data_IF_911497695315
#
_entry.id   IF_911497695315
#
_cell.length_a   1.000
_cell.length_b   1.000
_cell.length_c   1.000
_cell.angle_alpha   90.00
_cell.angle_beta   90.00
_cell.angle_gamma   90.00
#
_symmetry.space_group_name_H-M   'P 1'
#
loop_
_entity.id
_entity.type
_entity.pdbx_description
1 polymer ?
#
# COMPACT_ATOMS: atom_id res chain seq x y z
N UNK A 1 -18.29 9.54 -6.90
CA UNK A 1 -18.85 8.75 -6.01
C UNK A 1 -18.27 8.58 -4.90
N UNK A 2 -18.68 8.30 -4.20
CA UNK A 2 -17.19 8.27 -2.55
C UNK A 2 -16.28 7.88 -2.79
N UNK A 3 -15.46 8.02 -2.56
CA UNK A 3 -14.02 7.12 -2.41
C UNK A 3 -14.05 7.33 -0.45
N UNK A 4 -14.66 6.27 0.01
CA UNK A 4 -14.48 6.28 1.36
C UNK A 4 -13.62 5.00 1.31
N UNK A 5 -12.52 5.27 2.53
CA UNK A 5 -11.98 4.10 2.85
C UNK A 5 -11.77 4.00 3.91
N UNK A 6 -11.67 3.17 4.46
CA UNK A 6 -11.94 2.75 6.34
C UNK A 6 -10.69 1.93 6.61
N UNK A 7 -9.99 2.24 7.73
CA UNK A 7 -9.09 0.98 8.30
C UNK A 7 -9.58 0.83 9.43
N UNK A 8 -10.21 -0.75 9.94
CA UNK A 8 -10.25 -1.15 11.18
C UNK A 8 -9.03 -1.27 11.89
N UNK A 9 -8.88 -1.32 13.17
CA UNK A 9 -7.44 -1.50 14.04
C UNK A 9 -8.46 -1.92 15.43
N UNK A 10 -7.04 -3.06 15.79
CA UNK A 10 -7.29 -3.24 17.17
C UNK A 10 -6.54 -2.79 18.12
N UNK A 11 -6.33 -2.83 19.71
CA UNK A 11 -6.26 -2.10 20.41
C UNK A 11 -4.60 -2.28 20.32
N UNK A 12 -3.90 -4.01 20.19
CA UNK A 12 -2.78 -3.72 20.20
C UNK A 12 -1.65 -2.93 18.95
N UNK A 13 -2.47 -2.92 18.11
CA UNK A 13 -2.07 -2.12 16.79
C UNK A 13 -2.19 -0.21 16.53
N UNK A 14 -2.83 0.17 17.84
CA UNK A 14 -3.17 1.42 18.07
C UNK A 14 -2.06 2.41 18.14
N UNK A 15 -1.30 2.69 17.13
CA UNK A 15 0.06 3.62 17.71
C UNK A 15 -0.53 5.30 17.14
N UNK A 16 -0.53 5.81 18.39
CA UNK A 16 -0.84 7.19 18.40
C UNK A 16 -0.21 8.68 17.84
N UNK A 17 0.86 7.95 17.72
CA UNK A 17 2.12 9.01 17.06
C UNK A 17 1.65 8.77 15.41
N UNK A 18 0.98 7.51 14.73
CA UNK A 18 0.61 7.59 13.33
C UNK A 18 -0.85 8.28 13.58
N UNK A 19 -1.64 7.92 14.01
CA UNK A 19 -3.04 8.00 13.95
C UNK A 19 -3.32 9.20 14.44
N UNK A 20 -3.08 9.69 15.47
CA UNK A 20 -3.92 10.66 16.50
C UNK A 20 -3.84 12.26 16.07
N UNK A 21 -3.34 12.30 14.56
CA UNK A 21 -3.16 14.33 14.99
C UNK A 21 -4.41 14.54 13.94
N UNK A 22 -5.07 13.77 13.03
CA UNK A 22 -6.19 14.16 12.57
C UNK A 22 -7.16 13.27 11.45
N UNK A 23 -6.97 12.39 12.03
CA UNK A 23 -7.89 11.16 11.10
C UNK A 23 -9.54 10.96 12.19
N UNK A 24 -10.60 11.19 11.29
CA UNK A 24 -11.94 10.98 12.02
C UNK A 24 -12.09 9.48 12.66
N UNK A 25 -12.40 9.33 14.18
CA UNK A 25 -12.34 8.03 14.60
C UNK A 25 -13.60 7.69 14.68
N UNK A 26 -14.76 6.96 13.54
CA UNK A 26 -15.92 6.87 13.59
C UNK A 26 -16.66 5.93 14.73
N UNK A 27 -16.01 4.78 15.01
CA UNK A 27 -16.45 4.38 16.27
C UNK A 27 -15.34 3.31 16.65
N UNK A 28 -15.49 3.10 18.27
CA UNK A 28 -14.90 2.10 19.22
C UNK A 28 -15.61 1.10 19.89
N UNK A 29 -14.93 -0.28 19.74
CA UNK A 29 -16.40 -1.14 20.59
C UNK A 29 -15.94 -2.28 20.71
N UNK A 30 -16.35 -2.89 21.53
CA UNK A 30 -16.06 -4.11 22.47
C UNK A 30 -15.89 -5.51 21.21
N UNK A 31 -16.06 -5.20 21.07
CA UNK A 31 -16.63 -6.30 19.54
C UNK A 31 -17.18 -5.64 18.13
N UNK A 32 -16.83 -6.63 17.14
CA UNK A 32 -17.20 -6.27 15.53
C UNK A 32 -18.52 -5.65 15.13
N UNK A 33 -19.30 -6.54 15.37
CA UNK A 33 -20.93 -6.29 15.59
C UNK A 33 -21.15 -4.85 16.03
N UNK A 34 -20.63 -4.92 17.53
CA UNK A 34 -21.09 -3.41 17.61
C UNK A 34 -20.63 -2.18 17.27
N UNK A 35 -19.07 -2.63 17.02
CA UNK A 35 -18.64 -1.82 15.56
C UNK A 35 -18.93 -0.90 14.68
N UNK A 36 -19.93 -1.96 13.86
CA UNK A 36 -20.26 -1.85 12.51
C UNK A 36 -21.75 -1.06 13.02
N UNK A 37 -22.54 -1.66 14.38
CA UNK A 37 -23.70 -0.58 14.07
C UNK A 37 -23.36 0.56 14.40
N UNK A 38 -22.55 1.06 15.43
CA UNK A 38 -21.81 2.30 15.97
C UNK A 38 -21.37 3.10 15.02
N UNK A 39 -20.55 2.77 13.75
CA UNK A 39 -20.18 3.13 12.73
C UNK A 39 -20.98 3.39 11.46
N UNK A 40 -22.59 2.25 11.37
CA UNK A 40 -23.53 2.68 10.78
C UNK A 40 -23.37 1.74 9.22
N UNK A 41 -22.67 0.72 9.45
CA UNK A 41 -22.19 -0.17 8.24
C UNK A 41 -23.70 -1.38 8.23
N UNK A 42 -23.70 -1.75 6.79
CA UNK A 42 -24.47 -3.12 7.32
C UNK A 42 -24.14 -4.31 8.15
N UNK A 43 -24.54 -5.14 8.84
CA UNK A 43 -24.69 -6.10 9.47
C UNK A 43 -24.05 -6.93 9.11
N UNK A 44 -22.52 -7.67 9.62
CA UNK A 44 -21.93 -8.18 9.13
C UNK A 44 -21.03 -7.69 7.34
N UNK A 45 -20.83 -6.83 7.16
CA UNK A 45 -20.04 -6.62 6.11
C UNK A 45 -18.39 -6.13 6.95
N UNK A 46 -18.48 -5.74 7.83
CA UNK A 46 -16.71 -5.95 8.12
C UNK A 46 -16.78 -7.43 9.19
N UNK A 47 -17.49 -7.97 9.50
CA UNK A 47 -17.48 -8.82 10.35
C UNK A 47 -17.13 -10.17 9.63
N UNK A 48 -18.04 -9.94 8.54
CA UNK A 48 -17.54 -11.53 7.53
C UNK A 48 -15.99 -11.36 7.22
N UNK A 49 -15.90 -10.50 6.97
CA UNK A 49 -13.69 -10.17 6.17
C UNK A 49 -13.59 -10.27 7.41
N UNK A 50 -13.29 -10.26 8.63
CA UNK A 50 -12.41 -10.17 9.63
C UNK A 50 -12.10 -11.63 9.93
N UNK A 51 -13.58 -12.14 10.32
CA UNK A 51 -13.98 -13.63 10.18
C UNK A 51 -13.00 -14.84 9.06
N UNK A 52 -13.08 -14.04 8.10
CA UNK A 52 -12.55 -14.74 6.71
C UNK A 52 -10.81 -14.44 7.13
N UNK A 53 -10.10 -13.42 7.05
CA UNK A 53 -9.05 -12.84 7.69
C UNK A 53 -8.66 -13.40 8.56
N UNK A 54 -9.41 -13.61 9.45
CA UNK A 54 -8.95 -14.38 10.90
C UNK A 54 -8.53 -16.25 10.05
N UNK A 55 -9.37 -16.52 9.48
CA UNK A 55 -9.16 -18.38 9.04
C UNK A 55 -7.97 -18.21 8.52
N UNK A 56 -7.70 -17.21 7.64
CA UNK A 56 -6.09 -17.15 6.94
C UNK A 56 -5.51 -17.49 8.27
N UNK A 57 -5.17 -16.14 8.96
CA UNK A 57 -4.21 -15.65 9.93
C UNK A 57 -4.17 -17.43 10.33
N UNK A 58 -4.75 -17.97 11.23
CA UNK A 58 -5.25 -18.89 11.49
C UNK A 58 -4.12 -20.53 11.40
N UNK A 59 -4.46 -20.57 9.92
CA UNK A 59 -3.90 -21.62 8.68
C UNK A 59 -2.74 -20.92 8.13
N UNK A 60 -1.99 -19.68 8.76
CA UNK A 60 -1.09 -19.70 7.84
C UNK A 60 -0.53 -19.25 6.45
N UNK A 61 -2.09 -19.03 5.67
CA UNK A 61 -2.28 -18.96 4.22
C UNK A 61 -3.44 -17.66 4.16
N UNK A 62 -3.14 -16.81 3.50
CA UNK A 62 -3.97 -16.05 2.79
C UNK A 62 -4.20 -16.10 1.32
N UNK A 63 -5.01 -16.30 1.24
CA UNK A 63 -5.75 -16.65 -0.60
C UNK A 63 -6.02 -16.16 -1.16
N UNK A 64 -6.68 -14.69 -1.30
CA UNK A 64 -7.07 -13.39 -2.06
C UNK A 64 -6.08 -12.57 -1.88
N UNK A 65 -5.60 -12.19 -1.16
CA UNK A 65 -4.14 -11.29 -1.23
C UNK A 65 -2.19 -11.49 -1.35
N UNK A 66 -2.44 -13.07 -1.13
CA UNK A 66 -1.30 -13.54 -0.83
C UNK A 66 -0.17 -12.91 -0.23
N UNK A 67 -0.76 -12.89 1.09
CA UNK A 67 0.19 -11.96 2.04
C UNK A 67 1.26 -12.83 2.96
N UNK A 68 2.30 -12.03 2.76
CA UNK A 68 3.18 -12.84 3.75
C UNK A 68 2.94 -13.79 5.09
N UNK A 69 3.24 -15.14 5.52
CA UNK A 69 2.34 -15.55 6.37
C UNK A 69 2.76 -14.90 7.85
N UNK A 70 4.25 -14.34 8.05
CA UNK A 70 4.82 -13.59 8.85
C UNK A 70 4.41 -12.41 9.48
N UNK A 71 3.36 -11.88 8.36
CA UNK A 71 2.41 -11.10 8.84
C UNK A 71 1.07 -11.23 8.47
N UNK A 72 0.62 -12.19 8.68
CA UNK A 72 -1.12 -12.79 9.22
C UNK A 72 -0.46 -12.83 10.71
N UNK A 73 -1.82 -12.10 11.25
CA UNK A 73 -1.78 -12.00 12.74
C UNK A 73 -3.55 -11.77 12.61
N UNK A 74 -3.92 -12.88 13.70
CA UNK A 74 -5.37 -12.56 14.10
C UNK A 74 -5.88 -11.17 14.57
N UNK A 75 -6.91 -10.69 14.28
CA UNK A 75 -7.75 -9.53 14.61
C UNK A 75 -8.73 -10.21 15.38
N UNK A 76 -8.09 -9.98 16.87
CA UNK A 76 -8.99 -10.45 18.16
C UNK A 76 -8.81 -9.78 19.63
N UNK A 77 -8.00 -8.36 19.42
CA UNK A 77 -7.50 -7.95 20.47
C UNK A 77 -8.59 -6.50 20.52
N UNK A 78 -9.74 -6.36 21.36
CA UNK A 78 -10.20 -5.51 21.15
C UNK A 78 -9.31 -4.27 22.39
N UNK A 79 -10.42 -2.64 22.63
CA UNK A 79 -11.30 -2.14 22.05
C UNK A 79 -10.90 -2.55 20.18
N UNK A 80 -11.79 -2.66 19.28
CA UNK A 80 -11.52 -2.05 17.91
C UNK A 80 -12.20 -0.86 17.64
N UNK A 81 -11.61 -0.17 16.55
CA UNK A 81 -12.13 1.44 16.27
C UNK A 81 -11.91 0.99 14.14
N UNK A 82 -13.09 1.76 14.10
CA UNK A 82 -12.78 2.14 12.96
C UNK A 82 -12.42 3.70 12.56
N UNK A 83 -11.34 3.65 11.65
CA UNK A 83 -10.61 5.32 11.50
C UNK A 83 -11.22 5.62 9.88
N UNK A 84 -12.03 6.79 9.67
CA UNK A 84 -12.07 7.15 8.06
C UNK A 84 -10.97 7.88 7.69
N UNK A 85 -10.02 6.60 6.68
CA UNK A 85 -8.94 6.76 6.06
C UNK A 85 -9.01 7.55 4.32
N UNK A 86 -9.89 8.20 4.60
CA UNK A 86 -10.51 8.65 2.84
C UNK A 86 -9.39 9.55 2.84
N UNK A 87 -9.42 9.82 1.62
CA UNK A 87 -8.38 10.84 0.89
C UNK A 87 -8.16 12.09 1.64
N UNK A 88 -9.71 12.83 1.75
CA UNK A 88 -9.82 14.25 2.26
C UNK A 88 -9.35 13.99 3.75
N UNK A 89 -9.29 13.66 4.37
CA UNK A 89 -8.54 13.19 5.92
C UNK A 89 -6.92 12.86 5.85
N UNK A 90 -6.01 12.24 4.82
CA UNK A 90 -5.43 12.39 4.77
C UNK A 90 -4.05 13.39 4.60
N UNK A 91 -4.79 14.69 4.39
CA UNK A 91 -4.31 15.73 4.30
C UNK A 91 -3.14 15.98 5.06
N UNK A 92 -1.96 16.20 5.32
CA UNK A 92 -0.63 16.15 5.86
C UNK A 92 -0.02 17.82 5.90
N UNK A 93 -0.18 17.81 7.03
CA UNK A 93 0.30 19.78 7.03
C UNK A 93 1.76 19.84 6.67
N UNK A 94 2.95 18.97 6.27
CA UNK A 94 4.11 19.04 5.65
C UNK A 94 3.87 19.50 4.19
N UNK A 95 2.49 19.11 3.39
CA UNK A 95 2.93 18.54 2.22
C UNK A 95 1.43 18.82 1.51
N UNK A 96 1.02 20.41 2.20
CA UNK A 96 -0.27 21.05 1.43
C UNK A 96 -1.66 20.60 1.32
N UNK A 97 -2.29 21.35 1.96
CA UNK A 97 -3.94 21.27 2.06
C UNK A 97 -4.96 20.62 1.05
N UNK A 98 -4.28 20.58 -0.41
CA UNK A 98 -4.94 20.02 -1.22
C UNK A 98 -4.29 18.90 -2.07
N UNK A 99 -3.23 18.36 -1.74
CA UNK A 99 -2.59 17.20 -2.55
C UNK A 99 -2.58 15.76 -1.60
N UNK A 100 -3.28 15.79 -0.62
CA UNK A 100 -2.70 14.45 0.02
C UNK A 100 -1.88 14.14 0.50
N UNK A 101 -0.99 12.74 1.34
CA UNK A 101 -0.07 11.89 1.61
C UNK A 101 0.39 11.72 -0.09
N UNK A 102 1.83 12.30 0.22
CA UNK A 102 2.66 11.85 -1.53
C UNK A 102 3.08 10.44 -0.89
N UNK A 103 2.76 9.19 -1.51
CA UNK A 103 2.98 8.07 -1.43
C UNK A 103 3.09 7.49 -2.47
N UNK A 104 4.13 6.40 -2.65
CA UNK A 104 4.91 5.79 -3.10
C UNK A 104 5.02 4.08 -3.23
N UNK A 105 5.01 2.52 -3.81
CA UNK A 105 5.23 1.59 -3.84
C UNK A 105 6.34 1.34 -4.20
N UNK A 106 6.79 0.80 -3.30
CA UNK A 106 8.13 0.10 -3.68
C UNK A 106 8.28 -0.91 -4.88
N UNK A 107 7.12 -1.33 -5.42
CA UNK A 107 6.97 -2.14 -6.33
C UNK A 107 7.04 -1.59 -7.91
N UNK A 108 6.77 -2.22 -8.75
CA UNK A 108 6.50 -1.66 -10.00
C UNK A 108 7.33 -2.59 -11.67
N UNK A 109 7.42 -2.44 -12.39
CA UNK A 109 7.74 -3.30 -13.80
C UNK A 109 8.72 -3.60 -13.69
N UNK A 110 9.53 -4.76 -14.01
CA UNK A 110 11.00 -5.49 -13.74
C UNK A 110 11.42 -5.25 -14.89
N UNK A 111 12.57 -4.37 -15.11
CA UNK A 111 13.60 -4.11 -16.22
C UNK A 111 14.97 -4.46 -16.09
N UNK A 112 15.11 -4.31 -17.23
CA UNK A 112 17.08 -4.43 -17.72
C UNK A 112 17.87 -3.56 -17.44
N UNK A 113 18.55 -3.35 -16.51
CA UNK A 113 19.46 -2.14 -16.17
C UNK A 113 20.02 -1.33 -17.68
N UNK A 114 19.20 -1.71 -18.94
CA UNK A 114 19.11 -0.85 -20.15
C UNK A 114 18.02 -0.03 -20.18
N UNK A 115 17.26 -0.40 -19.33
CA UNK A 115 15.44 -0.12 -19.34
C UNK A 115 14.62 -0.94 -19.80
N UNK A 116 14.91 -1.75 -20.30
CA UNK A 116 14.14 -2.83 -21.72
C UNK A 116 12.92 -3.47 -19.89
N UNK A 117 11.36 -3.50 -19.95
CA UNK A 117 10.69 -4.25 -19.70
C UNK A 117 10.78 -5.17 -20.09
N UNK A 118 10.61 -6.34 -18.62
CA UNK A 118 10.53 -7.32 -19.08
C UNK A 118 8.74 -8.28 -18.38
N UNK A 119 8.71 -9.55 -19.27
CA UNK A 119 7.04 -9.57 -19.00
C UNK A 119 7.02 -10.95 -17.83
N UNK A 120 5.93 -11.26 -17.80
CA UNK A 120 6.35 -12.23 -16.38
C UNK A 120 7.19 -13.77 -16.57
N UNK A 121 7.12 -13.99 -17.67
CA UNK A 121 8.00 -15.11 -18.02
C UNK A 121 10.13 -14.85 -18.18
N UNK A 122 10.48 -13.68 -17.89
CA UNK A 122 11.11 -12.71 -17.95
C UNK A 122 11.82 -12.28 -19.46
N UNK A 123 11.12 -12.17 -20.35
CA UNK A 123 11.41 -11.97 -21.98
C UNK A 123 10.99 -10.80 -21.93
N UNK A 124 12.13 -9.94 -22.51
CA UNK A 124 11.87 -8.45 -23.30
C UNK A 124 10.81 -8.01 -24.09
N UNK A 125 10.01 -7.23 -23.55
CA UNK A 125 9.05 -6.65 -24.20
C UNK A 125 9.24 -5.55 -25.19
N UNK A 126 9.06 -5.73 -26.65
CA UNK A 126 9.88 -5.40 -27.31
C UNK A 126 9.18 -3.94 -27.58
N UNK A 127 10.00 -2.89 -27.76
CA UNK A 127 9.86 -1.15 -28.04
C UNK A 127 9.26 -0.42 -26.44
N UNK A 128 9.18 -1.58 -25.23
CA UNK A 128 8.94 -1.30 -23.90
C UNK A 128 10.00 -0.78 -23.42
N UNK A 129 10.12 0.15 -22.55
CA UNK A 129 11.33 1.22 -21.64
C UNK A 129 10.78 1.54 -20.64
N UNK A 130 10.95 1.54 -19.53
CA UNK A 130 10.67 2.08 -18.45
C UNK A 130 11.90 2.31 -17.23
N UNK A 131 12.05 3.36 -16.45
CA UNK A 131 12.72 4.03 -15.36
C UNK A 131 11.89 4.29 -14.26
N UNK A 132 12.83 4.71 -13.61
CA UNK A 132 12.50 5.70 -12.29
C UNK A 132 11.03 4.68 -11.20
N UNK A 133 10.26 5.71 -10.85
CA UNK A 133 9.27 4.92 -10.21
C UNK A 133 7.88 4.14 -10.23
N UNK A 134 8.40 3.52 -11.73
CA UNK A 134 7.11 2.82 -12.26
C UNK A 134 7.88 1.68 -12.67
N UNK A 135 8.97 1.55 -12.37
CA UNK A 135 9.76 0.18 -12.03
C UNK A 135 10.32 -0.04 -10.52
N UNK A 136 10.48 -1.33 -10.28
CA UNK A 136 10.67 -2.07 -9.37
C UNK A 136 11.64 -1.66 -8.47
N UNK A 137 12.60 -0.90 -9.51
CA UNK A 137 13.63 0.17 -8.76
C UNK A 137 14.52 -0.25 -8.13
N UNK A 138 15.71 0.49 -7.20
CA UNK A 138 16.50 0.08 -6.17
C UNK A 138 16.39 0.01 -4.82
N UNK A 139 15.32 0.61 -4.63
CA UNK A 139 14.80 0.32 -3.01
C UNK A 139 13.85 -1.08 -3.37
N UNK A 140 14.46 -1.80 -2.39
CA UNK A 140 13.73 -3.23 -2.48
C UNK A 140 12.94 -3.12 -1.09
N UNK A 141 12.84 -2.06 0.28
CA UNK A 141 12.29 -2.58 1.36
C UNK A 141 12.26 -1.04 1.92
N UNK A 142 11.74 -0.65 2.81
CA UNK A 142 11.81 0.56 3.18
C UNK A 142 13.10 0.91 3.85
N UNK A 143 13.98 -0.08 4.61
CA UNK A 143 14.58 0.38 5.25
C UNK A 143 15.87 0.57 4.29
N UNK A 144 15.91 -0.14 3.04
CA UNK A 144 16.67 0.16 2.50
C UNK A 144 16.79 1.77 1.71
N UNK A 145 15.64 1.99 1.80
CA UNK A 145 15.11 3.22 0.78
C UNK A 145 16.40 4.70 1.83
N UNK A 146 16.87 5.51 1.15
CA UNK A 146 17.56 6.61 1.26
C UNK A 146 17.02 7.91 0.80
N UNK A 147 16.58 9.16 1.23
CA UNK A 147 16.52 10.52 0.57
C UNK A 147 17.41 10.45 -1.05
N UNK A 148 16.94 10.94 -2.13
CA UNK A 148 17.62 11.39 -2.94
C UNK A 148 17.72 10.09 -4.20
N UNK A 149 17.25 8.99 -3.95
CA UNK A 149 17.23 7.83 -4.59
C UNK A 149 16.46 7.48 -5.39
N UNK A 150 14.76 7.96 -5.26
CA UNK A 150 14.35 7.98 -6.51
C UNK A 150 14.81 9.00 -7.69
N UNK A 151 15.07 10.33 -7.05
CA UNK A 151 16.01 11.16 -7.95
C UNK A 151 16.81 10.56 -8.63
N UNK A 152 17.92 9.48 -8.04
CA UNK A 152 19.17 9.19 -8.89
C UNK A 152 18.76 7.79 -9.66
N UNK A 153 17.56 6.91 -9.31
CA UNK A 153 17.09 5.92 -10.09
C UNK A 153 16.48 6.49 -11.36
N UNK A 154 15.81 7.50 -11.49
CA UNK A 154 15.12 7.67 -12.43
C UNK A 154 15.72 8.42 -13.45
N UNK A 155 17.00 9.51 -13.10
CA UNK A 155 17.68 10.15 -13.57
C UNK A 155 18.48 8.97 -14.73
N UNK A 156 19.26 8.32 -13.84
CA UNK A 156 20.50 7.24 -14.23
C UNK A 156 19.89 7.10 -15.50
N UNK A 157 18.73 5.54 -14.88
CA UNK A 157 18.22 4.70 -15.88
C UNK A 157 17.29 5.30 -16.97
N UNK A 158 16.88 6.32 -16.69
CA UNK A 158 16.33 7.18 -17.44
C UNK A 158 17.22 7.32 -18.96
N UNK A 159 17.97 8.07 -18.24
CA UNK A 159 19.52 8.13 -19.79
C UNK A 159 19.68 6.51 -20.39
N UNK A 160 19.56 5.47 -19.08
CA UNK A 160 19.64 4.31 -19.69
C UNK A 160 19.03 3.80 -20.79
N UNK A 161 18.17 4.04 -20.35
CA UNK A 161 16.16 3.67 -21.35
C UNK A 161 16.22 4.54 -22.79
N UNK A 162 16.79 5.80 -22.30
CA UNK A 162 16.73 6.53 -23.66
C UNK A 162 17.89 6.26 -24.68
N UNK A 163 18.85 5.98 -24.42
CA UNK A 163 20.12 5.28 -25.00
C UNK A 163 19.66 4.30 -25.83
N UNK A 164 19.51 3.19 -25.04
CA UNK A 164 18.93 1.62 -25.34
C UNK A 164 17.61 1.93 -26.43
N UNK A 165 16.53 2.73 -26.09
CA UNK A 165 15.94 3.10 -27.21
C UNK A 165 16.19 3.79 -28.55
N UNK A 166 17.02 4.81 -28.41
CA UNK A 166 17.43 5.42 -29.40
C UNK A 166 18.15 4.34 -30.70
N UNK A 167 19.18 3.18 -29.74
CA UNK A 167 19.78 2.61 -30.07
C UNK A 167 19.70 0.95 -31.19
N UNK A 168 18.00 1.39 -30.66
CA UNK A 168 17.35 -0.05 -31.04
C UNK A 168 16.31 0.55 -31.95
N UNK A 169 17.06 1.33 -33.16
CA UNK A 169 15.99 1.56 -34.37
C UNK A 169 15.40 0.96 -35.16
N UNK A 170 14.09 1.25 -35.30
CA UNK A 170 12.96 0.62 -35.72
C UNK A 170 13.02 0.52 -37.00
#
# INVERSE_FOLDING_TARGET
KDQKIYMVIQNEDFDPSIYMNKLPILAVAETIDELEAEAGFESGSISSTINEYNLFARNGEDRDFKKDPKWLKEFSKPPFAIIDYSFENQASPAYSDKNGPLMFTLGGLETLPTGEVLDVDGNVIPKLYAAGRTTAGLPRTGKGYASGMSVGDATFFGRMAGISAAKNKF
#
